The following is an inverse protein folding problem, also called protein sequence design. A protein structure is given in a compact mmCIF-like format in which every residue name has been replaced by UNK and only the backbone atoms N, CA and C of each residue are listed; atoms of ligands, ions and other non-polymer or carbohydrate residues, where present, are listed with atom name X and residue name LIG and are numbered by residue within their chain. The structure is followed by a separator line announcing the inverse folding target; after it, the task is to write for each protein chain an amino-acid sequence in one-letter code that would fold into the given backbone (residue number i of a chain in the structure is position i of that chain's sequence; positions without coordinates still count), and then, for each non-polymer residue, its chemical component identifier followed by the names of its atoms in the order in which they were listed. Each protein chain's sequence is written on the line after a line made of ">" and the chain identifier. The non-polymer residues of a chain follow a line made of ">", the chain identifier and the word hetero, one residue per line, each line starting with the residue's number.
data_IF_121179934127
#
_entry.id   IF_121179934127
#
_cell.length_a   1.000
_cell.length_b   1.000
_cell.length_c   1.000
_cell.angle_alpha   90.00
_cell.angle_beta   90.00
_cell.angle_gamma   90.00
#
_symmetry.space_group_name_H-M   'P 1'
#
loop_
_entity.id
_entity.type
_entity.pdbx_description
1 polymer ?
#
# COMPACT_ATOMS: atom_id res chain seq x y z
N UNK A 1 -5.26 7.23 22.08
CA UNK A 1 -4.53 5.82 20.92
C UNK A 1 -5.22 5.38 19.95
N UNK A 2 -4.49 4.76 19.13
CA UNK A 2 -5.32 4.75 17.71
C UNK A 2 -6.72 4.18 17.92
N UNK A 3 -6.69 2.94 18.47
CA UNK A 3 -7.99 2.75 18.08
C UNK A 3 -9.10 2.36 19.24
N UNK A 4 -9.21 3.63 19.95
CA UNK A 4 -10.49 4.13 20.88
C UNK A 4 -11.60 3.96 20.34
N UNK A 5 -11.91 4.40 18.91
CA UNK A 5 -13.07 4.37 18.27
C UNK A 5 -13.21 2.95 17.06
N UNK A 6 -14.17 2.26 17.68
CA UNK A 6 -14.49 1.00 16.17
C UNK A 6 -14.62 1.85 14.79
N UNK A 7 -14.55 1.24 13.84
CA UNK A 7 -14.64 1.33 12.40
C UNK A 7 -13.55 2.55 11.82
N UNK A 8 -12.77 2.94 12.47
CA UNK A 8 -11.76 3.75 12.16
C UNK A 8 -10.86 3.32 10.58
N UNK A 9 -10.96 4.29 9.67
CA UNK A 9 -9.74 3.99 8.77
C UNK A 9 -8.27 4.87 8.44
N UNK A 10 -7.32 4.47 8.65
CA UNK A 10 -6.28 5.29 8.24
C UNK A 10 -5.24 4.80 7.27
N UNK A 11 -5.00 5.59 6.36
CA UNK A 11 -4.36 5.57 5.03
C UNK A 11 -2.71 5.96 5.12
N UNK A 12 -1.82 5.01 4.95
CA UNK A 12 -0.39 5.39 4.69
C UNK A 12 -0.05 5.26 2.94
N UNK A 13 0.36 6.70 2.84
CA UNK A 13 0.76 6.82 1.03
C UNK A 13 1.88 7.54 1.21
N UNK A 14 2.91 7.41 0.33
CA UNK A 14 4.20 8.02 -0.68
C UNK A 14 4.57 7.51 -1.40
N UNK A 15 4.95 7.60 -2.09
CA UNK A 15 6.03 7.24 -3.27
C UNK A 15 7.05 5.94 -3.02
N UNK A 16 7.48 5.13 -4.20
CA UNK A 16 8.01 3.80 -3.69
C UNK A 16 9.44 4.57 -3.03
N UNK A 17 9.79 3.54 -1.85
CA UNK A 17 11.02 4.08 -0.95
C UNK A 17 10.98 5.11 0.12
N UNK A 18 9.69 5.40 0.52
CA UNK A 18 9.03 6.26 1.85
C UNK A 18 8.86 5.41 2.78
N UNK A 19 9.61 4.42 3.30
CA UNK A 19 9.06 3.63 4.51
C UNK A 19 7.93 3.14 4.69
N UNK A 20 6.68 2.73 3.55
CA UNK A 20 5.04 2.46 3.82
C UNK A 20 4.99 1.42 4.42
N UNK A 21 5.80 0.14 4.04
CA UNK A 21 6.00 -1.31 4.39
C UNK A 21 6.33 -1.19 6.32
N UNK A 22 7.33 -0.41 6.57
CA UNK A 22 7.99 0.30 7.66
C UNK A 22 6.88 0.51 8.63
N UNK A 23 6.03 1.70 8.43
CA UNK A 23 5.49 2.23 9.15
C UNK A 23 4.30 1.04 9.25
N UNK A 24 3.35 0.82 8.70
CA UNK A 24 2.54 -0.67 8.70
C UNK A 24 3.22 -1.44 9.46
N UNK A 25 4.62 -2.68 9.19
CA UNK A 25 4.67 -2.94 10.53
C UNK A 25 5.21 -2.63 11.49
N UNK A 26 5.34 -1.52 11.94
CA UNK A 26 5.89 -0.46 13.19
C UNK A 26 4.04 -0.63 14.22
N UNK A 27 3.27 -0.52 13.30
CA UNK A 27 1.68 -0.34 13.89
C UNK A 27 1.02 -2.23 14.28
N UNK A 28 1.96 -2.99 13.02
CA UNK A 28 1.36 -4.21 13.36
C UNK A 28 2.20 -4.70 14.36
N UNK A 29 3.35 -4.69 14.69
CA UNK A 29 3.90 -4.76 15.86
C UNK A 29 3.20 -4.81 17.12
N UNK A 30 3.18 -3.21 17.01
CA UNK A 30 2.31 -2.24 18.37
C UNK A 30 0.76 -3.13 18.60
N UNK A 31 0.47 -3.86 17.54
CA UNK A 31 -1.10 -4.61 18.26
C UNK A 31 -1.01 -5.73 18.59
N UNK A 32 0.31 -6.37 18.02
CA UNK A 32 0.86 -7.77 18.40
C UNK A 32 1.32 -8.02 19.97
N UNK A 33 2.17 -6.62 20.38
CA UNK A 33 2.68 -7.07 22.06
C UNK A 33 1.46 -6.06 22.58
N UNK A 34 0.62 -5.79 21.94
CA UNK A 34 -1.15 -5.61 23.17
C UNK A 34 -1.89 -6.89 22.74
N UNK A 35 -1.56 -7.90 22.51
CA UNK A 35 -2.65 -8.83 22.14
C UNK A 35 -3.61 -8.57 21.91
N UNK A 36 -3.60 -7.88 20.79
CA UNK A 36 -4.86 -7.30 19.34
C UNK A 36 -5.20 -8.15 18.57
N UNK A 37 -6.00 -8.65 18.32
CA UNK A 37 -6.24 -9.91 17.08
C UNK A 37 -6.13 -8.81 15.32
N UNK A 38 -5.20 -8.95 14.73
CA UNK A 38 -5.51 -8.66 13.19
C UNK A 38 -5.36 -9.51 11.85
N UNK A 39 -5.68 -8.68 10.99
CA UNK A 39 -5.74 -9.74 9.39
C UNK A 39 -4.31 -9.00 8.46
N UNK A 40 -3.80 -9.22 7.89
CA UNK A 40 -2.91 -8.58 6.92
C UNK A 40 -3.47 -8.95 4.86
N UNK A 41 -3.36 -8.04 4.15
CA UNK A 41 -3.93 -8.58 3.14
C UNK A 41 -3.02 -7.82 2.49
N UNK A 42 -2.19 -9.05 1.06
CA UNK A 42 -1.48 -8.48 -0.22
C UNK A 42 -2.15 -8.83 -1.41
N UNK A 43 -2.89 -8.16 -2.38
CA UNK A 43 -3.00 -8.45 -3.65
C UNK A 43 -1.66 -9.14 -4.48
N UNK A 44 -2.09 -10.17 -5.71
CA UNK A 44 -0.75 -10.85 -6.24
C UNK A 44 -0.71 -9.68 -7.29
N UNK A 45 0.15 -9.23 -7.42
CA UNK A 45 0.90 -8.63 -8.35
C UNK A 45 1.55 -9.04 -9.46
N UNK A 46 2.08 -10.26 -9.08
CA UNK A 46 2.68 -11.28 -10.36
C UNK A 46 3.78 -12.12 -9.76
N UNK A 47 3.39 -13.73 -10.11
CA UNK A 47 3.72 -15.08 -9.46
C UNK A 47 5.32 -15.15 -9.64
N UNK A 48 5.98 -14.03 -9.64
CA UNK A 48 7.42 -13.96 -9.73
C UNK A 48 7.83 -13.09 -8.33
N UNK A 49 7.05 -12.47 -8.08
CA UNK A 49 7.72 -11.61 -6.74
C UNK A 49 6.52 -12.35 -5.26
N UNK A 50 4.98 -13.10 -5.84
CA UNK A 50 4.41 -13.60 -5.03
C UNK A 50 5.17 -14.82 -4.62
N UNK A 51 6.26 -15.44 -4.35
CA UNK A 51 7.08 -16.75 -3.44
C UNK A 51 7.13 -16.59 -2.17
N UNK A 52 7.07 -15.38 -1.77
CA UNK A 52 7.30 -14.97 -0.25
C UNK A 52 5.44 -14.84 -0.14
N UNK A 53 5.09 -15.56 0.69
CA UNK A 53 3.88 -15.55 2.43
C UNK A 53 3.89 -14.35 2.43
N UNK A 54 4.82 -13.76 2.58
CA UNK A 54 5.08 -12.89 4.06
C UNK A 54 4.89 -10.79 3.40
N UNK A 55 5.15 -10.04 4.14
CA UNK A 55 5.01 -8.74 4.04
C UNK A 55 6.71 -8.61 4.22
N UNK A 56 7.53 -8.62 3.22
CA UNK A 56 9.38 -8.39 3.02
C UNK A 56 9.32 -6.82 3.09
N UNK A 57 9.39 -6.38 4.03
CA UNK A 57 10.46 -4.73 4.27
C UNK A 57 11.83 -4.67 3.11
N UNK A 58 12.18 -3.46 2.79
CA UNK A 58 13.56 -3.43 2.19
C UNK A 58 14.78 -3.92 3.49
N UNK A 59 14.10 -3.73 5.04
CA UNK A 59 15.10 -4.64 5.86
C UNK A 59 15.09 -5.93 6.30
N UNK A 60 14.48 -7.10 4.91
CA UNK A 60 14.22 -8.46 5.71
C UNK A 60 13.29 -9.03 6.48
N UNK A 61 12.62 -7.78 7.76
CA UNK A 61 11.57 -8.44 8.10
C UNK A 61 10.48 -8.81 7.30
N UNK A 62 9.97 -10.22 8.12
CA UNK A 62 8.86 -10.85 7.33
C UNK A 62 7.41 -10.85 8.55
N UNK A 63 6.49 -10.98 7.88
CA UNK A 63 5.23 -10.89 8.55
C UNK A 63 4.02 -11.55 8.25
N UNK A 64 3.51 -12.29 8.27
CA UNK A 64 2.33 -13.46 7.71
C UNK A 64 1.16 -12.75 7.24
N UNK A 65 1.33 -12.98 5.67
CA UNK A 65 0.18 -12.16 4.90
C UNK A 65 -0.54 -12.84 4.23
N UNK A 66 -1.91 -12.45 4.33
CA UNK A 66 -2.85 -13.42 3.05
C UNK A 66 -2.61 -12.76 2.06
N UNK A 67 -2.13 -13.35 1.09
CA UNK A 67 -1.96 -13.17 -0.37
C UNK A 67 -3.29 -13.25 -1.23
N UNK A 68 -3.93 -12.27 -1.78
CA UNK A 68 -5.28 -12.31 -2.32
C UNK A 68 -5.35 -12.20 -4.16
N UNK A 69 -6.15 -13.37 -4.89
CA UNK A 69 -5.98 -12.59 -6.15
C UNK A 69 -6.94 -11.29 -6.26
N UNK A 70 -8.01 -11.35 -5.33
CA UNK A 70 -9.20 -10.32 -5.83
C UNK A 70 -10.03 -9.43 -4.57
N UNK A 71 -10.10 -8.23 -4.39
CA UNK A 71 -11.01 -8.43 -3.64
C UNK A 71 -12.23 -9.02 -2.31
N UNK A 72 -12.94 -9.83 -3.15
CA UNK A 72 -13.64 -10.75 -2.95
C UNK A 72 -13.20 -11.67 -1.86
N UNK A 73 -12.33 -12.22 -2.40
CA UNK A 73 -11.45 -13.19 -1.32
C UNK A 73 -11.45 -12.62 0.42
N UNK A 74 -11.03 -11.19 -0.07
CA UNK A 74 -10.78 -10.79 1.44
C UNK A 74 -12.25 -10.65 2.30
N UNK A 75 -13.40 -10.44 1.58
CA UNK A 75 -14.52 -10.51 2.47
C UNK A 75 -15.09 -11.98 2.70
N UNK A 76 -14.50 -13.09 2.11
CA UNK A 76 -14.68 -14.41 2.40
C UNK A 76 -13.91 -14.74 3.21
N UNK A 77 -11.94 -14.22 3.71
CA UNK A 77 -11.93 -14.47 4.97
C UNK A 77 -12.09 -14.03 5.93
N UNK A 78 -12.42 -12.92 6.50
CA UNK A 78 -13.43 -11.83 7.24
C UNK A 78 -14.50 -12.56 7.76
N UNK A 79 -15.36 -13.33 6.61
CA UNK A 79 -17.00 -13.37 7.20
C UNK A 79 -16.90 -14.96 8.01
N UNK A 80 -15.41 -16.01 7.38
CA UNK A 80 -15.51 -16.96 7.83
C UNK A 80 -14.60 -17.03 9.30
N UNK A 81 -14.24 -15.88 9.68
CA UNK A 81 -12.98 -15.86 10.76
C UNK A 81 -13.48 -14.76 11.94
N UNK A 82 -15.28 -14.73 11.30
CA UNK A 82 -15.85 -13.46 11.92
C UNK A 82 -15.47 -13.96 13.93
N UNK A 83 -15.18 -12.22 14.52
CA UNK A 83 -15.03 -12.31 15.58
C UNK A 83 -13.99 -12.44 15.77
N UNK A 84 -12.85 -12.87 15.31
CA UNK A 84 -11.45 -12.89 15.90
C UNK A 84 -10.30 -12.07 15.41
N UNK A 85 -10.94 -10.94 14.60
CA UNK A 85 -9.99 -9.57 14.49
C UNK A 85 -10.45 -8.34 14.82
N UNK A 86 -9.82 -7.45 15.32
CA UNK A 86 -9.84 -5.76 15.29
C UNK A 86 -9.80 -5.11 14.46
N UNK A 87 -8.52 -5.51 13.57
CA UNK A 87 -7.72 -4.34 12.72
C UNK A 87 -7.81 -5.35 11.25
N UNK A 88 -8.03 -4.78 10.43
CA UNK A 88 -7.72 -5.32 8.82
C UNK A 88 -6.82 -4.23 8.18
N UNK A 89 -5.40 -4.87 8.08
CA UNK A 89 -4.36 -4.03 7.38
C UNK A 89 -4.15 -4.73 5.65
N UNK A 90 -4.13 -3.98 5.13
CA UNK A 90 -3.99 -3.89 3.37
C UNK A 90 -2.37 -3.33 3.06
N UNK A 91 -1.63 -3.79 2.53
CA UNK A 91 -0.78 -3.46 1.64
C UNK A 91 -0.92 -3.50 -0.12
N UNK A 92 -0.29 -2.57 -0.05
CA UNK A 92 0.09 -2.16 -2.13
C UNK A 92 -1.33 -1.91 -2.35
N UNK A 93 -2.13 -1.42 -1.77
CA UNK A 93 -3.28 -1.19 -1.80
C UNK A 93 -3.99 -0.48 -3.31
N UNK A 94 -3.38 0.02 -4.25
CA UNK A 94 -3.32 0.88 -5.59
C UNK A 94 -3.31 -0.32 -6.19
N UNK A 95 -3.27 -2.05 -6.22
CA UNK A 95 -3.03 -2.90 -7.00
C UNK A 95 -4.23 -3.84 -6.82
N UNK A 96 -5.35 -3.15 -5.98
CA UNK A 96 -6.48 -3.67 -6.03
C UNK A 96 -7.78 -3.32 -7.07
N UNK A 97 -8.56 -4.07 -7.32
CA UNK A 97 -9.68 -3.48 -8.10
C UNK A 97 -10.20 -3.18 -7.60
N UNK A 98 -11.47 -2.31 -8.45
CA UNK A 98 -12.26 -0.92 -7.30
C UNK A 98 -13.49 -1.36 -6.54
N UNK A 99 -13.66 -2.52 -6.42
CA UNK A 99 -14.64 -3.36 -5.93
C UNK A 99 -14.37 -3.81 -4.23
N UNK A 100 -12.65 -3.47 -3.93
CA UNK A 100 -12.27 -2.97 -2.27
C UNK A 100 -12.47 -1.83 -1.74
N UNK A 101 -13.13 -0.62 -2.75
CA UNK A 101 -12.71 0.29 -2.27
C UNK A 101 -14.71 0.30 -1.22
N UNK A 102 -16.04 -0.68 -1.72
CA UNK A 102 -17.15 -1.27 -1.35
C UNK A 102 -17.21 -1.90 0.04
N UNK A 103 -16.19 -2.79 0.03
CA UNK A 103 -15.61 -3.92 0.83
C UNK A 103 -14.95 -3.39 1.96
N UNK A 104 -14.36 -2.12 1.88
CA UNK A 104 -13.45 -1.95 3.37
C UNK A 104 -14.10 -0.87 3.74
N UNK A 105 -14.68 -0.30 3.04
CA UNK A 105 -16.13 0.78 3.74
C UNK A 105 -17.00 0.56 4.04
N UNK A 106 -17.57 -0.71 3.87
CA UNK A 106 -18.58 -1.31 4.51
C UNK A 106 -17.89 -2.18 5.92
N UNK A 107 -16.86 -3.14 6.00
CA UNK A 107 -16.35 -3.28 6.95
C UNK A 107 -15.72 -2.08 8.24
N UNK A 108 -15.27 -0.67 7.95
CA UNK A 108 -15.63 0.11 8.93
C UNK A 108 -16.58 0.35 9.73
N UNK A 109 -17.36 0.23 8.57
CA UNK A 109 -18.96 0.38 9.25
C UNK A 109 -19.45 -0.58 10.24
N UNK A 110 -19.46 -1.47 10.41
CA UNK A 110 -19.11 -2.75 10.80
C UNK A 110 -18.24 -2.67 12.18
N UNK A 111 -17.61 -1.78 12.73
CA UNK A 111 -16.51 -1.42 13.85
C UNK A 111 -15.27 -2.21 13.36
N UNK A 112 -14.70 -2.92 11.99
CA UNK A 112 -13.59 -2.87 12.06
C UNK A 112 -12.66 -1.96 11.63
N UNK A 113 -11.24 -1.89 12.37
CA UNK A 113 -10.32 -0.54 12.12
C UNK A 113 -9.72 -1.10 10.74
N UNK A 114 -9.89 -0.39 9.48
CA UNK A 114 -8.56 -0.58 8.70
C UNK A 114 -7.63 0.14 8.17
N UNK A 115 -6.30 -0.53 8.06
CA UNK A 115 -5.11 0.24 7.87
C UNK A 115 -4.87 0.09 5.99
N UNK A 116 -4.57 0.90 5.81
CA UNK A 116 -4.07 0.96 4.32
C UNK A 116 -2.49 1.80 3.48
N UNK A 117 -2.53 0.62 2.95
CA UNK A 117 -0.75 1.37 2.53
C UNK A 117 -0.69 1.02 1.30
N UNK A 118 -0.47 2.38 0.31
CA UNK A 118 -0.45 2.18 -0.89
C UNK A 118 0.03 3.08 -1.41
N UNK A 119 0.68 3.14 -2.67
CA UNK A 119 1.41 4.70 -3.87
C UNK A 119 -0.16 5.29 -4.23
N UNK A 120 0.11 6.45 -3.74
CA UNK A 120 -1.17 7.44 -4.01
C UNK A 120 -1.12 7.86 -5.57
N UNK A 121 -0.05 7.76 -6.38
CA UNK A 121 0.24 8.06 -7.55
C UNK A 121 1.06 6.88 -8.41
N UNK A 122 1.12 6.83 -9.40
CA UNK A 122 1.23 5.87 -10.74
C UNK A 122 2.91 6.93 -11.18
N UNK A 123 4.02 6.17 -11.47
CA UNK A 123 5.00 6.67 -12.25
C UNK A 123 4.82 8.14 -13.42
N UNK A 124 3.40 8.45 -13.87
CA UNK A 124 3.20 9.44 -14.13
C UNK A 124 2.76 10.45 -13.39
N UNK A 125 2.73 9.83 -11.86
CA UNK A 125 1.98 10.89 -11.33
C UNK A 125 0.85 11.49 -11.54
N UNK A 126 -0.43 10.70 -11.64
CA UNK A 126 -1.59 10.14 -11.65
C UNK A 126 -2.23 9.48 -10.68
N UNK A 127 -3.49 9.97 -10.77
CA UNK A 127 -4.06 8.87 -8.72
C UNK A 127 -3.70 7.51 -9.46
N UNK A 128 -3.30 6.66 -8.64
CA UNK A 128 -3.33 5.06 -8.90
C UNK A 128 -4.61 4.39 -8.01
N UNK A 129 -5.18 3.49 -8.96
CA UNK A 129 -6.14 2.72 -8.52
C UNK A 129 -7.01 3.26 -7.33
N UNK A 130 -7.50 2.73 -6.65
CA UNK A 130 -8.13 3.07 -5.23
C UNK A 130 -8.31 4.14 -4.46
N UNK A 131 -6.97 4.19 -4.18
CA UNK A 131 -5.83 5.25 -4.00
C UNK A 131 -6.60 6.55 -3.40
N UNK A 132 -7.08 7.15 -4.16
CA UNK A 132 -7.64 8.63 -4.30
C UNK A 132 -8.81 8.15 -3.37
N UNK A 133 -9.79 7.66 -3.38
CA UNK A 133 -11.17 7.11 -2.89
C UNK A 133 -10.72 6.82 -1.37
N UNK A 134 -9.56 5.61 -1.31
CA UNK A 134 -9.42 5.56 0.53
C UNK A 134 -8.62 7.16 1.25
N UNK A 135 -7.87 7.80 -0.07
CA UNK A 135 -7.46 9.21 0.80
C UNK A 135 -8.75 10.29 1.26
N UNK A 136 -9.99 10.49 0.31
CA UNK A 136 -10.52 10.99 0.82
C UNK A 136 -12.09 10.35 1.81
N UNK A 137 -12.03 9.51 1.90
CA UNK A 137 -12.96 8.76 3.11
C UNK A 137 -11.93 8.36 4.33
N UNK A 138 -10.98 8.28 4.82
CA UNK A 138 -9.90 8.47 5.47
C UNK A 138 -10.07 9.30 6.99
N UNK A 139 -9.98 8.83 8.44
CA UNK A 139 -10.12 9.47 8.90
C UNK A 139 -8.63 9.87 10.12
N UNK A 140 -8.06 9.51 9.31
CA UNK A 140 -6.40 9.69 9.21
C UNK A 140 -5.57 9.23 8.40
N UNK A 141 -4.84 10.65 7.80
CA UNK A 141 -3.91 10.12 6.55
C UNK A 141 -2.66 10.53 6.98
N UNK A 142 -1.45 9.14 6.50
CA UNK A 142 0.05 9.79 6.74
C UNK A 142 0.76 9.46 5.26
N UNK A 143 1.13 10.94 4.78
CA UNK A 143 1.79 10.70 3.39
C UNK A 143 3.43 11.03 3.61
N UNK A 144 4.00 10.04 3.71
CA UNK A 144 5.38 9.84 3.93
C UNK A 144 5.98 10.37 2.51
N UNK A 145 7.62 10.57 3.06
CA UNK A 145 8.05 11.15 2.24
C UNK A 145 9.64 10.31 1.50
N UNK A 146 10.08 10.32 0.30
CA UNK A 146 11.37 9.76 0.48
C UNK A 146 12.34 10.62 -0.10
N UNK A 147 13.47 10.28 -0.12
CA UNK A 147 14.76 11.37 -0.65
C UNK A 147 14.84 11.10 -1.75
N UNK A 148 14.75 12.32 -2.87
CA UNK A 148 15.11 12.46 -4.25
C UNK A 148 16.39 12.41 -4.75
N UNK A 149 16.40 11.35 -5.47
CA UNK A 149 17.59 10.45 -5.84
C UNK A 149 18.66 11.51 -6.75
N UNK A 150 18.29 12.69 -7.02
CA UNK A 150 18.44 13.50 -7.82
C UNK A 150 19.29 14.98 -6.78
N UNK A 151 18.18 15.13 -6.17
CA UNK A 151 18.80 16.50 -5.43
C UNK A 151 18.72 16.68 -4.23
N UNK A 152 18.44 15.27 -3.57
CA UNK A 152 18.43 14.69 -2.23
C UNK A 152 17.42 15.97 -1.12
N UNK A 153 16.28 16.52 -2.12
CA UNK A 153 15.30 17.27 -1.45
C UNK A 153 14.34 15.95 -0.77
N UNK A 154 13.27 16.49 -0.46
CA UNK A 154 11.98 15.62 -0.17
C UNK A 154 11.53 15.02 -1.90
N UNK A 155 10.88 13.60 -1.61
CA UNK A 155 10.73 13.47 -2.77
C UNK A 155 8.97 12.79 -2.39
N UNK A 156 8.40 13.15 -3.71
CA UNK A 156 6.94 12.70 -3.41
C UNK A 156 6.33 11.93 -5.26
N UNK A 157 7.43 11.55 -5.47
CA UNK A 157 6.88 10.93 -6.68
C UNK A 157 8.16 9.89 -7.13
N UNK A 158 7.50 8.55 -7.58
CA UNK A 158 8.15 7.93 -7.97
C UNK A 158 8.54 7.76 -9.88
N UNK A 159 9.84 7.59 -9.76
CA UNK A 159 10.60 8.09 -11.20
C UNK A 159 10.74 6.15 -11.57
N UNK A 160 9.89 6.07 -13.10
CA UNK A 160 10.38 5.06 -13.51
C UNK A 160 11.61 5.01 -14.57
N UNK A 161 12.50 4.07 -14.35
CA UNK A 161 13.46 4.32 -15.42
C UNK A 161 13.91 3.55 -16.30
N UNK A 162 13.92 3.46 -17.24
CA UNK A 162 13.93 2.59 -18.59
C UNK A 162 15.26 1.84 -18.70
N UNK A 163 15.59 0.16 -19.28
CA UNK A 163 17.33 0.26 -19.14
C UNK A 163 17.92 0.96 -20.32
N UNK A 164 16.56 1.17 -21.47
CA UNK A 164 17.48 1.69 -22.48
C UNK A 164 17.64 3.59 -22.68
N UNK A 165 18.03 4.21 -21.38
CA UNK A 165 18.35 5.18 -20.55
C UNK A 165 17.04 6.19 -21.71
N UNK A 166 15.97 5.86 -22.05
CA UNK A 166 15.00 6.49 -22.74
C UNK A 166 14.10 6.95 -21.17
N UNK A 167 13.10 8.23 -21.45
CA UNK A 167 12.50 8.65 -20.52
C UNK A 167 10.96 7.70 -20.58
N UNK A 168 10.48 7.58 -19.47
CA UNK A 168 9.05 6.67 -19.78
C UNK A 168 7.84 7.13 -20.65
N UNK A 169 6.91 6.63 -21.07
CA UNK A 169 5.66 7.53 -22.04
C UNK A 169 4.51 7.31 -20.61
N UNK A 170 3.83 8.58 -21.02
CA UNK A 170 2.50 8.40 -20.69
C UNK A 170 1.65 7.14 -20.66
N UNK A 171 2.29 6.69 -22.23
CA UNK A 171 1.39 5.52 -22.80
C UNK A 171 2.12 4.38 -22.41
N UNK A 172 2.91 3.95 -21.46
CA UNK A 172 3.83 2.70 -20.99
C UNK A 172 2.43 2.23 -19.63
N UNK A 173 2.73 0.72 -19.85
CA UNK A 173 1.80 0.23 -19.12
C UNK A 173 2.12 0.75 -17.16
N UNK A 174 0.83 0.66 -16.77
CA UNK A 174 1.32 1.38 -15.45
C UNK A 174 2.16 0.48 -14.35
N UNK A 175 1.51 -1.21 -14.82
CA UNK A 175 2.14 -2.08 -14.06
C UNK A 175 3.54 -2.39 -14.43
N UNK A 176 4.53 -2.38 -14.37
CA UNK A 176 5.91 -2.97 -14.84
C UNK A 176 6.34 -4.75 -14.34
N UNK A 177 6.76 -5.87 -15.26
CA UNK A 177 7.14 -6.59 -14.37
C UNK A 177 8.65 -6.91 -14.72
N UNK A 178 9.29 -6.72 -13.68
CA UNK A 178 10.59 -6.61 -13.61
C UNK A 178 11.24 -6.42 -12.27
N UNK A 179 10.88 -5.64 -11.34
CA UNK A 179 11.20 -5.18 -10.35
C UNK A 179 12.07 -3.87 -9.68
N UNK A 180 12.30 -3.69 -8.35
CA UNK A 180 12.55 -2.43 -7.75
C UNK A 180 13.57 -1.73 -8.60
N UNK A 181 14.66 -2.61 -9.31
CA UNK A 181 16.01 -1.94 -10.07
C UNK A 181 15.52 -0.78 -11.36
N UNK A 182 14.04 -0.36 -11.21
CA UNK A 182 13.29 0.11 -12.61
C UNK A 182 12.54 1.51 -12.18
N UNK A 183 13.12 1.85 -10.71
CA UNK A 183 12.02 2.81 -9.57
C UNK A 183 12.96 3.93 -9.01
N UNK A 184 13.32 4.72 -8.90
CA UNK A 184 13.71 5.41 -7.97
C UNK A 184 12.88 6.82 -7.41
N UNK A 185 12.78 7.30 -6.11
CA UNK A 185 12.23 8.30 -5.34
C UNK A 185 12.10 9.77 -6.27
N UNK A 186 11.91 10.63 -6.54
CA UNK A 186 12.10 12.01 -7.19
C UNK A 186 10.99 12.97 -6.29
N UNK A 187 11.73 14.04 -6.43
CA UNK A 187 11.03 15.31 -6.25
C UNK A 187 10.12 15.81 -7.07
N UNK A 188 9.08 17.06 -7.09
CA UNK A 188 8.05 17.22 -8.59
C UNK A 188 8.87 17.94 -9.37
N UNK A 189 10.06 18.34 -9.01
CA UNK A 189 11.05 19.35 -10.78
C UNK A 189 12.06 18.04 -10.82
N UNK A 190 12.54 17.07 -10.09
CA UNK A 190 13.10 15.83 -11.01
C UNK A 190 12.68 15.10 -11.58
N UNK A 191 10.83 15.10 -11.35
CA UNK A 191 10.59 14.01 -12.38
C UNK A 191 10.10 14.10 -13.46
N UNK A 192 9.64 13.68 -14.51
CA UNK A 192 10.06 13.50 -16.05
C UNK A 192 9.47 12.29 -16.82
N UNK A 193 8.65 12.42 -17.25
CA UNK A 193 8.47 11.55 -18.71
C UNK A 193 7.89 12.16 -19.64
N UNK A 194 7.68 11.25 -20.73
CA UNK A 194 7.07 11.67 -22.32
C UNK A 194 5.66 11.96 -22.03
#
# INVERSE_FOLDING_TARGET
>A
MIFNNKGFIEVICGPMFSGKTTALIAKINFLKSNNIDFLVFKPIIDKRYSIKKELVTHDLITFPSLVVHNSDEILDFVNKNKNNFDTLFIDEAQFFDSNIEKILNNLSFKGINIVISGLELDFCARPFGSMPYFLSIADKVTKLKATCMVCKKEASRTQRIMQNGNLPSSKDKVVLVGGLNFHEPRCKQCHIFL
#
